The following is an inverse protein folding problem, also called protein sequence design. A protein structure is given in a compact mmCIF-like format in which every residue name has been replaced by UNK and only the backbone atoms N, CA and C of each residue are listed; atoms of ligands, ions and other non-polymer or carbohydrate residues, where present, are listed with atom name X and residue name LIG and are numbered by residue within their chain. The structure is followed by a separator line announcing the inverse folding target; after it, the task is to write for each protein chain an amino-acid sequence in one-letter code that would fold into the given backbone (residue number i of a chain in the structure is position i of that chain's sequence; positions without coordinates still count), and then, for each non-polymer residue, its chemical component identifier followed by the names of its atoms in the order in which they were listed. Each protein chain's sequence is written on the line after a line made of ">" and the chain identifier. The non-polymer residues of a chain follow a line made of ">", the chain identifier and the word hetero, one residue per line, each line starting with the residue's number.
data_IF_599718273753
#
_entry.id   IF_599718273753
#
_cell.length_a   1.000
_cell.length_b   1.000
_cell.length_c   1.000
_cell.angle_alpha   90.00
_cell.angle_beta   90.00
_cell.angle_gamma   90.00
#
_symmetry.space_group_name_H-M   'P 1'
#
loop_
_entity.id
_entity.type
_entity.pdbx_description
1 polymer ?
#
# COMPACT_ATOMS: atom_id res chain seq x y z
N UNK A 1 41.69 -56.51 -26.70
CA UNK A 1 40.84 -55.95 -25.26
C UNK A 1 40.74 -54.33 -25.43
N UNK A 2 40.02 -53.76 -25.16
CA UNK A 2 40.23 -52.28 -25.55
C UNK A 2 39.22 -51.78 -24.24
N UNK A 3 39.61 -50.85 -23.31
CA UNK A 3 39.11 -50.20 -22.42
C UNK A 3 38.71 -49.05 -22.89
N UNK A 4 37.35 -48.78 -22.56
CA UNK A 4 36.68 -47.58 -22.71
C UNK A 4 36.93 -46.30 -21.88
N UNK A 5 36.60 -45.36 -21.66
CA UNK A 5 37.06 -44.11 -20.77
C UNK A 5 35.51 -44.07 -20.33
N UNK A 6 35.30 -44.19 -18.65
CA UNK A 6 34.32 -43.54 -18.03
C UNK A 6 33.96 -42.12 -18.48
N UNK A 7 32.98 -41.29 -19.41
CA UNK A 7 32.30 -40.23 -18.70
C UNK A 7 31.94 -39.90 -17.43
N UNK A 8 32.41 -38.82 -16.19
CA UNK A 8 31.72 -38.56 -15.51
C UNK A 8 31.19 -36.91 -16.19
N UNK A 9 30.08 -36.89 -15.60
CA UNK A 9 28.79 -35.83 -16.09
C UNK A 9 29.30 -35.18 -15.00
N UNK A 10 29.70 -33.90 -14.59
CA UNK A 10 29.31 -32.94 -13.92
C UNK A 10 28.16 -32.67 -13.20
N UNK A 11 28.16 -32.70 -11.87
CA UNK A 11 26.40 -32.37 -11.31
C UNK A 11 26.29 -30.85 -11.23
N UNK A 12 25.76 -30.29 -12.10
CA UNK A 12 25.25 -28.99 -11.90
C UNK A 12 24.19 -29.34 -10.56
N UNK A 13 24.92 -28.33 -9.73
CA UNK A 13 23.93 -28.24 -8.69
C UNK A 13 23.42 -26.87 -8.94
N UNK A 14 21.89 -26.72 -8.97
CA UNK A 14 21.22 -25.52 -9.21
C UNK A 14 20.86 -25.19 -7.74
N UNK A 15 21.63 -23.97 -7.78
CA UNK A 15 21.64 -23.10 -6.36
C UNK A 15 20.10 -22.66 -6.92
N UNK A 16 19.50 -22.90 -6.06
CA UNK A 16 18.01 -22.04 -6.01
C UNK A 16 18.12 -21.09 -5.24
N UNK A 17 17.81 -19.38 -6.09
CA UNK A 17 18.16 -18.27 -5.88
C UNK A 17 17.71 -17.92 -4.55
N UNK A 18 17.44 -17.38 -3.22
CA UNK A 18 16.33 -17.42 -2.13
C UNK A 18 15.82 -16.65 -2.80
N UNK A 19 14.35 -16.27 -2.14
CA UNK A 19 13.01 -15.59 -2.85
C UNK A 19 13.32 -13.58 -2.74
N UNK A 20 14.63 -13.34 -1.71
CA UNK A 20 15.15 -12.04 -1.64
C UNK A 20 15.66 -11.43 -3.03
N UNK A 21 16.54 -12.80 -3.16
CA UNK A 21 17.17 -12.41 -4.56
C UNK A 21 16.19 -12.36 -5.94
N UNK A 22 15.46 -13.66 -5.44
CA UNK A 22 15.02 -12.78 -6.94
C UNK A 22 14.03 -11.59 -6.95
N UNK A 23 13.14 -11.40 -5.91
CA UNK A 23 12.59 -10.30 -5.85
C UNK A 23 13.50 -8.57 -5.85
N UNK A 24 14.63 -8.58 -5.76
CA UNK A 24 15.81 -7.54 -6.02
C UNK A 24 15.95 -7.82 -7.38
N UNK A 25 16.28 -8.66 -7.87
CA UNK A 25 16.69 -8.85 -9.54
C UNK A 25 15.20 -8.56 -10.05
N UNK A 26 14.05 -8.77 -9.99
CA UNK A 26 12.98 -8.29 -10.98
C UNK A 26 12.69 -6.98 -10.99
N UNK A 27 12.83 -5.73 -9.41
CA UNK A 27 13.20 -4.52 -9.27
C UNK A 27 14.20 -4.04 -10.46
N UNK A 28 15.38 -4.39 -10.49
CA UNK A 28 16.48 -3.69 -11.12
C UNK A 28 16.42 -4.02 -12.74
N UNK A 29 15.60 -5.61 -13.00
CA UNK A 29 15.67 -5.84 -14.67
C UNK A 29 14.43 -4.92 -14.78
N UNK A 30 13.50 -4.31 -14.14
CA UNK A 30 12.44 -3.39 -14.34
C UNK A 30 12.82 -2.40 -14.59
N UNK A 31 13.89 -1.34 -13.52
CA UNK A 31 14.21 0.01 -14.12
C UNK A 31 14.94 -0.57 -14.99
N UNK A 32 16.13 -1.07 -15.06
CA UNK A 32 16.90 -0.94 -16.29
C UNK A 32 16.11 -1.56 -17.53
N UNK A 33 15.27 -1.83 -17.89
CA UNK A 33 14.10 -1.70 -19.03
C UNK A 33 13.56 -0.07 -19.25
N UNK A 34 13.28 0.34 -18.40
CA UNK A 34 12.25 1.78 -18.53
C UNK A 34 13.90 2.46 -18.76
N UNK A 35 15.45 2.53 -18.53
CA UNK A 35 16.10 3.41 -17.95
C UNK A 35 16.30 4.52 -16.79
N UNK A 36 15.16 3.45 -15.75
CA UNK A 36 15.16 4.86 -14.45
C UNK A 36 16.21 3.86 -13.56
N UNK A 37 16.59 4.77 -12.76
CA UNK A 37 17.69 4.60 -11.85
C UNK A 37 17.02 4.30 -9.94
N UNK A 38 17.02 3.49 -9.80
CA UNK A 38 15.95 3.09 -8.60
C UNK A 38 17.37 3.74 -7.29
N UNK A 39 16.52 4.76 -6.49
CA UNK A 39 16.74 5.58 -6.17
C UNK A 39 16.30 6.20 -4.91
N UNK A 40 16.72 6.72 -3.72
CA UNK A 40 15.53 7.09 -2.76
C UNK A 40 14.67 8.67 -3.47
N UNK A 41 15.51 9.61 -4.08
CA UNK A 41 14.91 10.27 -4.42
C UNK A 41 14.05 9.86 -5.79
N UNK A 42 14.25 9.28 -6.61
CA UNK A 42 13.28 8.48 -7.57
C UNK A 42 12.37 8.03 -6.66
N UNK A 43 12.49 7.10 -5.61
CA UNK A 43 11.04 6.68 -5.20
C UNK A 43 10.08 7.76 -4.36
N UNK A 44 10.73 8.87 -3.56
CA UNK A 44 9.87 10.31 -3.02
C UNK A 44 9.62 11.23 -4.25
N UNK A 45 9.58 11.30 -5.69
CA UNK A 45 9.14 11.53 -6.55
C UNK A 45 8.38 10.67 -6.85
N UNK A 46 7.75 9.46 -7.32
CA UNK A 46 6.77 8.67 -7.52
C UNK A 46 5.80 8.39 -6.57
N UNK A 47 6.22 8.42 -5.28
CA UNK A 47 5.06 8.79 -4.38
C UNK A 47 4.80 10.09 -3.89
N UNK A 48 5.30 11.35 -4.46
CA UNK A 48 5.17 12.74 -4.58
C UNK A 48 3.58 12.70 -6.15
N UNK A 49 3.97 11.94 -6.91
CA UNK A 49 3.03 11.71 -8.39
C UNK A 49 2.28 10.87 -8.31
N UNK A 50 1.88 10.43 -6.93
CA UNK A 50 1.09 8.89 -6.65
C UNK A 50 1.60 7.42 -7.27
N UNK A 51 1.89 7.57 -8.01
CA UNK A 51 2.54 6.14 -8.39
C UNK A 51 3.00 5.26 -7.47
N UNK A 52 2.40 4.94 -6.77
CA UNK A 52 2.35 3.70 -5.38
C UNK A 52 3.01 2.55 -6.34
N UNK A 53 2.53 2.01 -7.04
CA UNK A 53 2.82 1.01 -7.62
C UNK A 53 4.56 0.43 -8.14
N UNK A 54 5.08 1.65 -8.94
CA UNK A 54 6.27 1.58 -9.18
C UNK A 54 7.30 1.83 -7.93
N UNK A 55 6.81 2.39 -6.98
CA UNK A 55 7.33 2.56 -5.81
C UNK A 55 7.66 1.42 -5.17
N UNK A 56 6.64 0.91 -4.52
CA UNK A 56 6.46 -0.47 -4.18
C UNK A 56 7.66 -1.64 -4.69
N UNK A 57 7.31 -1.29 -6.08
CA UNK A 57 8.68 -2.45 -7.15
C UNK A 57 10.00 -1.57 -6.87
N UNK A 58 10.22 -0.75 -6.14
CA UNK A 58 11.37 0.19 -6.24
C UNK A 58 11.74 -0.19 -4.31
N UNK A 59 10.70 -0.56 -3.67
CA UNK A 59 11.09 -0.46 -2.47
C UNK A 59 11.24 -1.80 -2.39
N UNK A 60 10.50 -3.11 -2.93
CA UNK A 60 10.41 -4.22 -2.78
C UNK A 60 9.55 -4.43 -1.90
N UNK A 61 8.72 -3.60 -1.39
CA UNK A 61 7.40 -3.92 -0.55
C UNK A 61 6.44 -2.91 -0.35
N UNK A 62 5.38 -3.01 -0.43
CA UNK A 62 4.10 -1.49 -0.37
C UNK A 62 4.73 -0.42 0.21
N UNK A 63 4.78 0.67 0.37
CA UNK A 63 4.79 1.54 0.64
C UNK A 63 3.78 1.90 2.12
N UNK A 64 4.50 2.15 3.13
CA UNK A 64 3.30 2.35 4.58
C UNK A 64 3.12 3.62 5.17
N UNK A 65 2.03 3.93 5.79
CA UNK A 65 1.87 4.84 6.73
C UNK A 65 1.30 4.50 7.89
N UNK A 66 2.07 4.56 9.06
CA UNK A 66 1.28 4.17 10.32
C UNK A 66 0.65 6.02 11.39
N UNK A 67 -0.24 5.58 12.15
CA UNK A 67 -0.53 6.78 12.63
C UNK A 67 -2.10 6.19 13.48
N UNK A 68 -2.55 7.31 14.34
CA UNK A 68 -3.56 6.87 15.51
C UNK A 68 -4.84 7.20 14.51
N UNK A 69 -6.07 6.57 14.94
CA UNK A 69 -6.93 7.01 14.21
C UNK A 69 -7.90 7.87 15.14
N UNK A 70 -8.35 8.79 14.72
CA UNK A 70 -8.59 10.00 15.36
C UNK A 70 -10.13 10.83 15.02
N UNK A 71 -10.90 11.45 15.59
CA UNK A 71 -12.28 11.42 14.48
C UNK A 71 -12.10 12.52 13.82
N UNK A 72 -13.13 12.02 13.05
CA UNK A 72 -13.14 13.11 11.65
C UNK A 72 -14.80 13.54 11.63
N UNK A 73 -15.08 14.43 10.73
CA UNK A 73 -16.56 15.16 10.57
C UNK A 73 -18.05 13.98 10.61
N UNK A 74 -17.22 12.81 10.10
CA UNK A 74 -18.31 11.89 10.25
C UNK A 74 -18.95 12.16 8.88
N UNK A 75 -18.53 12.39 8.05
CA UNK A 75 -19.61 13.00 6.30
C UNK A 75 -20.20 11.56 6.06
N UNK A 76 -18.77 11.00 5.93
CA UNK A 76 -18.78 9.47 4.90
C UNK A 76 -19.86 8.65 6.10
N UNK A 77 -20.29 8.56 7.14
CA UNK A 77 -21.42 7.83 7.87
C UNK A 77 -22.50 8.06 7.56
N UNK A 78 -23.22 9.14 7.51
CA UNK A 78 -24.42 9.55 6.62
C UNK A 78 -24.72 9.08 5.38
N UNK A 79 -23.68 8.90 4.60
CA UNK A 79 -23.95 8.48 2.77
C UNK A 79 -23.51 6.69 3.17
N UNK A 80 -23.56 6.16 4.31
CA UNK A 80 -23.31 4.51 4.23
C UNK A 80 -21.68 4.32 4.25
N UNK A 81 -20.48 5.45 3.83
CA UNK A 81 -19.30 5.05 4.31
C UNK A 81 -18.36 5.35 5.17
N UNK A 82 -18.10 5.09 6.30
CA UNK A 82 -17.71 5.40 7.85
C UNK A 82 -16.68 5.30 7.20
N UNK A 83 -15.78 6.37 7.25
CA UNK A 83 -14.57 6.54 7.67
C UNK A 83 -13.58 6.45 8.93
N UNK A 84 -12.31 5.65 9.14
CA UNK A 84 -11.17 6.12 9.84
C UNK A 84 -10.11 7.27 9.54
N UNK A 85 -10.07 8.28 10.11
CA UNK A 85 -9.66 9.28 9.68
C UNK A 85 -8.42 9.21 10.77
N UNK A 86 -6.82 9.11 10.15
CA UNK A 86 -5.24 8.90 10.52
C UNK A 86 -4.81 10.41 10.56
N UNK A 87 -4.41 10.37 11.76
CA UNK A 87 -3.50 11.58 12.66
C UNK A 87 -2.12 10.94 11.91
N UNK A 88 -1.47 11.76 11.28
CA UNK A 88 0.09 11.66 11.13
C UNK A 88 1.15 12.27 11.95
N UNK A 89 0.39 13.27 12.98
CA UNK A 89 1.01 14.21 13.58
C UNK A 89 2.43 13.82 14.28
N UNK A 90 3.75 14.48 13.92
CA UNK A 90 4.58 13.72 14.99
C UNK A 90 5.50 12.78 13.86
N UNK A 91 5.00 12.18 13.57
CA UNK A 91 6.15 11.61 12.39
C UNK A 91 6.15 11.91 10.95
N UNK A 92 7.66 11.69 10.84
CA UNK A 92 8.47 12.14 9.70
C UNK A 92 7.89 11.35 8.29
N UNK A 93 6.67 11.43 8.25
CA UNK A 93 5.80 10.16 6.74
C UNK A 93 6.39 11.12 5.93
N UNK A 94 6.77 10.14 4.59
CA UNK A 94 6.51 10.97 3.09
C UNK A 94 4.85 10.21 2.75
N UNK A 95 3.66 11.02 2.85
CA UNK A 95 2.41 10.85 2.41
C UNK A 95 2.49 10.93 1.21
N UNK A 96 1.95 10.15 -0.11
CA UNK A 96 1.83 10.13 -1.11
C UNK A 96 0.56 11.14 -1.80
N UNK A 97 1.00 11.65 -3.26
CA UNK A 97 -0.05 12.25 -3.72
C UNK A 97 -1.25 12.49 -3.07
N UNK A 98 -2.51 13.57 -3.45
CA UNK A 98 -3.53 13.32 -3.17
C UNK A 98 -4.70 12.69 -3.98
N UNK A 99 -5.59 11.92 -3.66
CA UNK A 99 -5.87 11.07 -4.56
C UNK A 99 -6.83 9.96 -3.52
N UNK A 100 -7.41 9.05 -3.97
CA UNK A 100 -8.27 7.80 -3.90
C UNK A 100 -7.15 6.56 -4.20
N UNK A 101 -6.87 5.65 -3.50
CA UNK A 101 -6.22 4.80 -3.29
C UNK A 101 -6.94 3.55 -2.79
N UNK A 102 -6.84 2.18 -3.31
CA UNK A 102 -6.44 0.76 -2.88
C UNK A 102 -5.47 0.37 -1.89
N UNK A 103 -6.08 0.00 -0.97
CA UNK A 103 -4.89 -0.38 0.04
C UNK A 103 -5.68 -1.58 1.33
N UNK A 104 -4.80 -2.22 1.34
CA UNK A 104 -4.87 -2.51 3.19
C UNK A 104 -4.46 -2.10 4.24
N UNK A 105 -5.56 -2.06 4.95
CA UNK A 105 -5.03 -1.72 6.73
C UNK A 105 -5.04 -2.70 7.70
N UNK A 106 -4.17 -2.36 9.04
CA UNK A 106 -3.86 -3.04 9.54
C UNK A 106 -4.00 -2.15 11.11
N UNK A 107 -4.87 -2.87 12.46
CA UNK A 107 -5.66 -2.19 13.13
C UNK A 107 -4.50 -2.88 14.25
N UNK A 108 -4.68 -1.76 15.63
CA UNK A 108 -4.09 -2.83 16.94
C UNK A 108 -2.35 -2.65 16.74
N UNK A 109 -1.63 -2.62 16.07
CA UNK A 109 -0.62 -2.63 16.00
C UNK A 109 0.57 -2.17 17.07
N UNK A 110 0.55 -2.49 18.93
CA UNK A 110 0.58 -2.09 19.61
C UNK A 110 2.33 -1.93 19.65
N UNK A 111 3.03 -2.14 18.48
CA UNK A 111 4.41 -1.14 18.33
C UNK A 111 4.65 -0.09 18.07
N UNK A 112 3.38 0.68 17.32
CA UNK A 112 3.44 1.64 16.55
C UNK A 112 3.21 2.90 17.39
N UNK A 113 2.94 2.69 18.56
CA UNK A 113 2.91 4.05 19.69
C UNK A 113 3.67 4.28 20.27
N UNK A 114 4.69 3.29 20.58
CA UNK A 114 6.27 3.68 20.99
C UNK A 114 7.20 4.03 20.27
N UNK A 115 7.28 4.30 18.54
CA UNK A 115 8.09 4.46 17.47
C UNK A 115 9.22 3.19 17.23
N UNK A 116 8.66 2.19 17.98
CA UNK A 116 9.32 1.09 17.46
C UNK A 116 8.63 -0.08 16.68
N UNK A 117 7.51 0.50 15.95
CA UNK A 117 7.01 -0.35 14.82
C UNK A 117 8.21 -0.82 13.80
N UNK A 118 8.76 -2.00 14.14
CA UNK A 118 8.85 -3.03 13.62
C UNK A 118 8.05 -3.27 12.26
N UNK A 119 7.84 -2.32 11.19
CA UNK A 119 6.82 -2.91 10.11
C UNK A 119 7.30 -4.19 9.91
N UNK A 120 6.20 -5.05 9.95
CA UNK A 120 6.58 -6.46 9.55
C UNK A 120 6.65 -6.14 7.96
N UNK A 121 7.84 -6.68 7.47
CA UNK A 121 8.16 -7.10 6.31
C UNK A 121 7.25 -7.79 5.35
N UNK A 122 6.60 -6.18 4.30
CA UNK A 122 5.50 -6.68 3.41
C UNK A 122 6.20 -7.07 2.31
N UNK A 123 6.87 -7.68 2.41
CA UNK A 123 7.25 -8.51 1.40
C UNK A 123 6.32 -8.87 0.72
N UNK A 124 5.99 -8.60 -0.78
CA UNK A 124 5.26 -9.09 -1.47
C UNK A 124 3.30 -8.43 -1.92
N UNK A 125 3.78 -7.11 -1.96
CA UNK A 125 2.33 -6.67 -3.06
C UNK A 125 3.29 -6.40 -4.56
N UNK A 126 4.09 -7.16 -4.77
CA UNK A 126 4.13 -7.12 -6.54
C UNK A 126 3.44 -8.32 -7.10
N UNK A 127 3.18 -7.81 -8.64
CA UNK A 127 2.06 -8.28 -9.04
C UNK A 127 2.57 -9.85 -9.82
N UNK A 128 2.03 -10.83 -9.09
CA UNK A 128 2.53 -12.16 -10.17
C UNK A 128 3.34 -12.80 -8.92
N UNK A 129 3.56 -12.39 -7.51
CA UNK A 129 4.40 -13.19 -6.30
C UNK A 129 3.38 -13.38 -5.16
N UNK A 130 3.02 -14.79 -4.12
CA UNK A 130 2.51 -14.60 -3.65
C UNK A 130 2.80 -13.52 -2.77
N UNK A 131 1.57 -12.70 -2.59
CA UNK A 131 1.45 -12.15 -1.88
C UNK A 131 1.14 -12.42 -0.13
N UNK A 132 1.83 -12.09 0.84
CA UNK A 132 2.09 -12.88 2.11
C UNK A 132 0.48 -11.73 3.01
N UNK A 133 0.02 -11.15 2.39
CA UNK A 133 -0.77 -10.08 3.11
C UNK A 133 -2.29 -10.83 2.53
N UNK A 134 -2.21 -11.62 1.45
CA UNK A 134 -3.27 -12.41 0.92
C UNK A 134 -3.60 -13.93 1.30
N UNK A 135 -2.28 -14.58 1.54
CA UNK A 135 -2.07 -16.42 2.00
C UNK A 135 -2.23 -16.12 3.79
N UNK A 136 -2.08 -15.28 4.30
CA UNK A 136 -2.99 -15.31 5.68
C UNK A 136 -3.57 -14.01 5.97
N UNK A 137 -4.80 -14.05 5.98
CA UNK A 137 -5.66 -12.83 6.65
C UNK A 137 -5.11 -12.15 7.92
N UNK A 138 -3.68 -12.55 8.22
CA UNK A 138 -3.10 -11.64 9.28
C UNK A 138 -3.24 -10.45 10.12
N UNK A 139 -5.43 -10.44 10.26
CA UNK A 139 -5.44 -8.72 10.36
C UNK A 139 -5.70 -7.79 9.33
N UNK A 140 -5.34 -8.08 8.06
CA UNK A 140 -4.83 -7.21 7.19
C UNK A 140 -6.18 -7.04 6.81
N UNK A 141 -7.64 -5.55 6.72
CA UNK A 141 -8.37 -5.51 5.90
C UNK A 141 -8.49 -4.65 4.81
N UNK A 142 -9.02 -5.29 3.93
CA UNK A 142 -9.16 -4.18 2.12
C UNK A 142 -10.03 -2.75 2.59
N UNK A 143 -9.36 -1.63 2.02
CA UNK A 143 -9.99 -0.67 2.20
C UNK A 143 -10.03 0.59 1.26
N UNK A 144 -10.61 1.39 1.08
CA UNK A 144 -10.52 2.53 0.00
C UNK A 144 -9.61 3.68 1.09
N UNK A 145 -9.10 4.33 0.26
CA UNK A 145 -8.56 5.36 1.03
C UNK A 145 -8.59 6.64 -0.07
N UNK A 146 -8.74 8.09 0.89
CA UNK A 146 -8.75 9.22 0.47
C UNK A 146 -7.98 9.97 1.53
N UNK A 147 -6.72 10.21 0.44
CA UNK A 147 -5.92 11.58 0.57
C UNK A 147 -6.42 12.85 -0.18
N UNK A 148 -6.41 14.13 0.73
CA UNK A 148 -7.02 15.25 0.37
C UNK A 148 -6.25 16.32 0.81
N UNK A 149 -6.51 17.38 0.68
CA UNK A 149 -6.09 18.81 1.60
C UNK A 149 -7.37 19.23 1.54
N UNK A 150 -7.24 19.95 3.04
CA UNK A 150 -8.46 20.74 3.49
C UNK A 150 -8.09 22.22 3.79
N UNK A 151 -8.43 22.98 3.07
CA UNK A 151 -7.94 24.43 3.92
C UNK A 151 -8.29 24.74 5.14
N UNK A 152 -7.61 25.69 5.85
CA UNK A 152 -7.97 26.19 7.22
C UNK A 152 -7.43 27.46 7.24
N UNK A 153 -7.82 27.75 8.74
CA UNK A 153 -7.18 29.60 8.60
C UNK A 153 -6.03 29.16 8.80
N UNK A 154 -5.21 28.71 9.07
CA UNK A 154 -3.58 28.96 8.69
C UNK A 154 -2.71 28.25 7.96
N UNK A 155 -3.85 27.70 6.82
CA UNK A 155 -3.36 27.19 5.39
C UNK A 155 -4.33 26.04 5.14
N UNK A 156 -3.24 25.07 4.98
CA UNK A 156 -4.22 23.61 4.07
C UNK A 156 -2.94 22.39 5.14
N UNK A 157 -4.35 21.10 5.21
CA UNK A 157 -4.24 20.44 6.05
C UNK A 157 -4.43 18.87 5.37
N UNK A 158 -3.28 18.31 5.05
CA UNK A 158 -3.68 16.85 4.45
C UNK A 158 -4.56 16.37 5.42
N UNK A 159 -5.54 15.77 5.01
CA UNK A 159 -6.31 14.82 5.29
C UNK A 159 -6.36 12.92 4.98
N UNK A 160 -6.31 12.00 6.02
CA UNK A 160 -6.43 10.86 5.16
C UNK A 160 -7.11 10.16 6.31
N UNK A 161 -7.92 9.49 4.79
CA UNK A 161 -9.32 8.86 5.22
C UNK A 161 -9.33 7.42 4.35
N UNK A 162 -9.65 6.54 5.79
CA UNK A 162 -10.14 4.81 5.17
C UNK A 162 -11.41 4.61 5.80
N UNK A 163 -12.27 4.67 4.48
CA UNK A 163 -13.02 3.12 4.24
C UNK A 163 -12.62 1.67 4.09
N UNK A 164 -12.86 1.64 5.32
CA UNK A 164 -12.53 -0.06 5.46
C UNK A 164 -13.93 -1.56 5.38
N UNK A 165 -13.95 -1.89 4.34
CA UNK A 165 -14.51 -2.49 3.96
C UNK A 165 -15.38 -3.77 5.14
N UNK A 166 -16.41 -4.01 4.59
CA UNK A 166 -17.20 -4.53 5.91
C UNK A 166 -16.74 -4.13 7.32
N UNK A 167 -16.29 -3.60 7.80
CA UNK A 167 -16.14 -3.17 9.27
C UNK A 167 -16.75 -2.28 9.86
N UNK A 168 -17.27 -2.50 11.24
CA UNK A 168 -18.13 -1.48 12.16
C UNK A 168 -17.50 -1.43 13.39
N UNK A 169 -16.39 -1.75 13.54
CA UNK A 169 -16.05 -2.08 15.27
C UNK A 169 -15.58 -0.08 15.51
N UNK A 170 -15.27 -0.11 16.56
CA UNK A 170 -15.20 1.51 17.10
C UNK A 170 -13.51 1.29 17.62
N UNK A 171 -12.60 1.90 16.52
CA UNK A 171 -11.15 2.16 16.48
C UNK A 171 -10.42 3.51 16.64
N UNK A 172 -11.27 4.31 17.39
CA UNK A 172 -10.71 5.37 17.74
C UNK A 172 -9.62 5.31 18.61
N UNK A 173 -8.34 6.28 18.87
CA UNK A 173 -7.06 6.42 19.57
C UNK A 173 -6.04 4.74 19.25
N UNK A 174 -6.45 4.06 18.37
CA UNK A 174 -6.18 2.52 18.16
C UNK A 174 -4.91 3.40 17.04
N UNK A 175 -3.73 2.77 16.97
CA UNK A 175 -2.84 2.78 15.66
C UNK A 175 -3.67 1.85 14.59
N UNK A 176 -3.24 2.74 13.48
CA UNK A 176 -3.65 1.97 12.41
C UNK A 176 -2.49 1.95 11.38
N UNK A 177 -2.18 0.83 10.60
CA UNK A 177 -1.13 0.71 9.42
C UNK A 177 -1.78 1.01 8.24
N UNK A 178 -1.11 1.67 7.10
CA UNK A 178 -2.09 1.89 5.69
C UNK A 178 -0.88 1.56 4.86
N UNK A 179 -0.88 -0.06 4.23
CA UNK A 179 -0.43 -0.06 3.31
C UNK A 179 -0.76 -0.22 1.42
N UNK A 180 -0.47 0.73 1.18
CA UNK A 180 -0.97 1.03 -0.27
C UNK A 180 -0.68 -0.13 -1.63
N UNK A 181 -1.50 -0.16 -2.40
CA UNK A 181 -1.70 -1.18 -3.29
C UNK A 181 -1.28 -0.23 -5.05
N UNK A 182 -1.97 0.27 -4.89
CA UNK A 182 -2.65 1.09 -6.08
C UNK A 182 -2.98 2.42 -5.88
N UNK A 183 -2.82 3.39 -6.80
CA UNK A 183 -3.65 4.50 -7.23
C UNK A 183 -5.03 4.45 -8.23
N UNK A 184 -5.98 4.66 -7.61
CA UNK A 184 -7.59 3.93 -8.47
C UNK A 184 -7.83 5.99 -9.53
N UNK A 185 -7.76 7.14 -8.59
CA UNK A 185 -8.04 8.08 -8.89
C UNK A 185 -7.34 9.22 -8.70
N UNK A 186 -7.39 10.77 -9.20
CA UNK A 186 -7.29 11.79 -8.23
C UNK A 186 -8.69 12.16 -7.79
N UNK A 187 -8.09 13.05 -6.81
CA UNK A 187 -9.07 14.00 -6.14
C UNK A 187 -10.10 14.27 -7.10
N UNK A 188 -11.52 14.85 -6.62
CA UNK A 188 -12.52 15.12 -7.62
C UNK A 188 -14.17 15.48 -7.01
N UNK A 189 -14.26 16.60 -7.23
CA UNK A 189 -15.11 17.50 -6.97
C UNK A 189 -16.27 17.12 -7.27
N UNK A 190 -18.04 16.92 -6.57
CA UNK A 190 -19.17 16.65 -6.85
C UNK A 190 -19.77 17.69 -6.84
N UNK A 191 -20.77 17.97 -7.51
CA UNK A 191 -22.09 18.66 -7.29
C UNK A 191 -23.18 18.84 -6.58
N UNK A 192 -23.35 17.57 -6.08
CA UNK A 192 -24.14 16.98 -5.15
C UNK A 192 -23.42 15.65 -4.29
N UNK A 193 -24.57 15.17 -3.24
CA UNK A 193 -24.20 14.25 -2.38
C UNK A 193 -24.51 13.03 -3.45
N UNK A 194 -25.42 13.11 -4.23
CA UNK A 194 -25.96 11.75 -4.80
C UNK A 194 -24.47 11.14 -6.02
N UNK A 195 -24.41 12.14 -6.32
CA UNK A 195 -22.82 12.17 -7.55
C UNK A 195 -21.58 11.29 -6.97
N UNK A 196 -21.83 12.24 -5.23
CA UNK A 196 -20.87 11.84 -4.81
C UNK A 196 -21.18 10.31 -4.22
N UNK A 197 -22.06 9.47 -3.91
CA UNK A 197 -22.12 8.27 -3.47
C UNK A 197 -22.29 8.11 -4.39
N UNK A 198 -22.80 7.65 -5.83
CA UNK A 198 -22.30 7.01 -6.77
C UNK A 198 -21.41 6.72 -7.42
N UNK A 199 -20.27 7.96 -7.27
CA UNK A 199 -18.95 7.53 -7.13
C UNK A 199 -18.30 6.23 -5.98
N UNK A 200 -18.43 6.69 -4.69
CA UNK A 200 -18.16 6.14 -3.83
C UNK A 200 -18.44 4.69 -4.01
N UNK A 201 -19.79 4.13 -4.73
CA UNK A 201 -19.93 2.87 -5.08
C UNK A 201 -19.39 2.34 -6.18
N UNK A 202 -18.60 3.12 -6.76
CA UNK A 202 -18.07 2.89 -8.38
C UNK A 202 -16.66 2.23 -7.59
N UNK A 203 -16.16 3.40 -7.11
CA UNK A 203 -14.58 3.51 -6.25
C UNK A 203 -14.53 2.23 -5.45
N UNK A 204 -15.79 1.82 -4.55
CA UNK A 204 -15.34 0.46 -3.94
C UNK A 204 -15.32 -0.69 -4.63
N UNK A 205 -16.27 -0.62 -5.78
CA UNK A 205 -16.35 -1.73 -6.56
C UNK A 205 -14.91 -2.20 -7.44
N UNK A 206 -14.20 -0.94 -8.00
CA UNK A 206 -12.75 -1.00 -8.89
C UNK A 206 -11.38 -1.69 -7.51
N UNK A 207 -12.05 -0.95 -6.47
CA UNK A 207 -10.75 -1.43 -5.61
C UNK A 207 -11.34 -2.54 -4.76
N UNK A 208 -12.01 -3.59 -4.62
CA UNK A 208 -12.16 -4.61 -4.24
C UNK A 208 -11.68 -5.22 -5.06
N UNK A 209 -11.95 -5.06 -6.85
CA UNK A 209 -11.42 -6.23 -7.82
C UNK A 209 -9.91 -5.39 -7.96
N UNK A 210 -9.46 -4.27 -8.12
CA UNK A 210 -8.35 -4.34 -7.94
C UNK A 210 -7.34 -4.85 -6.61
N UNK A 211 -7.85 -5.37 -5.60
CA UNK A 211 -7.09 -5.54 -4.58
C UNK A 211 -7.25 -7.63 -4.41
N UNK A 212 -8.27 -7.91 -5.27
CA UNK A 212 -8.16 -9.47 -5.88
C UNK A 212 -7.01 -9.77 -6.68
N UNK A 213 -6.18 -9.09 -7.49
CA UNK A 213 -5.22 -9.25 -8.01
C UNK A 213 -3.64 -9.23 -7.95
N UNK A 214 -3.68 -8.59 -5.92
CA UNK A 214 -2.37 -8.27 -5.21
C UNK A 214 -2.76 -9.24 -4.34
#
# INVERSE_FOLDING_TARGET
>A
ESKAPSSEVPNASSEVASPVEESSFKARSFAGKWGMHVSSSAIRRLLKEGDVGTADLFLDRPHTITGCVTHGFAEGRKMGFPTANLDTTGYPLLIPANGVYGVWVKIGCADAVMGKCEVPSLVGCIPGLPNPIMDDHDGWLPAMLNIGTRPTFDGSTTTIEANIFDFNDDIYGQPMTIAFCFRLRNEQRFDSVEALEEQLHKDRKEVEKGLTLF
#
